data_IF_441544049928
#
_entry.id   IF_441544049928
#
_cell.length_a   1.000
_cell.length_b   1.000
_cell.length_c   1.000
_cell.angle_alpha   90.00
_cell.angle_beta   90.00
_cell.angle_gamma   90.00
#
_symmetry.space_group_name_H-M   'P 1'
#
loop_
_entity.id
_entity.type
_entity.pdbx_description
1 polymer ?
#
# COMPACT_ATOMS: atom_id res chain seq x y z
N UNK A 1 2.24 -28.22 8.29
CA UNK A 1 2.33 -28.35 7.00
C UNK A 1 4.13 -28.26 7.12
N UNK A 2 4.69 -29.13 6.09
CA UNK A 2 6.49 -28.95 6.35
C UNK A 2 6.69 -27.85 5.44
N UNK A 3 7.26 -26.50 5.86
CA UNK A 3 7.35 -25.60 5.38
C UNK A 3 8.32 -26.02 4.29
N UNK A 4 8.38 -26.16 3.26
CA UNK A 4 9.50 -26.08 1.72
C UNK A 4 9.71 -25.01 1.25
N UNK A 5 11.37 -25.01 0.90
CA UNK A 5 12.31 -24.14 0.38
C UNK A 5 12.18 -24.21 -1.08
N UNK A 6 11.59 -23.48 -1.90
CA UNK A 6 11.46 -23.18 -3.52
C UNK A 6 12.56 -22.58 -3.88
N UNK A 7 13.23 -23.06 -4.56
CA UNK A 7 14.55 -21.72 -5.39
C UNK A 7 13.53 -21.57 -7.06
N UNK A 8 13.98 -20.69 -7.58
CA UNK A 8 13.06 -19.95 -8.49
C UNK A 8 13.96 -18.85 -9.39
N UNK A 9 13.85 -18.79 -10.71
CA UNK A 9 14.62 -18.38 -11.70
C UNK A 9 13.87 -17.64 -12.69
N UNK A 10 14.73 -16.01 -12.88
CA UNK A 10 14.00 -15.11 -13.90
C UNK A 10 15.30 -14.42 -14.41
N UNK A 11 14.76 -14.01 -15.85
CA UNK A 11 15.87 -12.99 -16.54
C UNK A 11 15.65 -11.51 -16.12
N UNK A 12 16.66 -11.17 -15.52
CA UNK A 12 16.86 -9.22 -15.38
C UNK A 12 18.09 -8.65 -15.68
N UNK A 13 17.37 -7.90 -17.22
CA UNK A 13 18.87 -7.31 -17.66
C UNK A 13 19.18 -8.06 -18.59
N UNK A 14 18.71 -9.28 -18.79
CA UNK A 14 19.97 -10.21 -20.07
C UNK A 14 20.07 -11.00 -18.89
N UNK A 15 20.33 -10.71 -17.66
CA UNK A 15 20.89 -11.99 -16.76
C UNK A 15 19.96 -12.97 -15.78
N UNK A 16 20.68 -14.40 -15.86
CA UNK A 16 20.15 -15.07 -15.06
C UNK A 16 19.75 -15.25 -13.25
N UNK A 17 19.07 -14.47 -13.07
CA UNK A 17 19.00 -14.01 -11.57
C UNK A 17 18.12 -15.04 -10.20
N UNK A 18 18.93 -16.10 -9.41
CA UNK A 18 17.77 -16.44 -8.65
C UNK A 18 17.17 -16.20 -7.40
N UNK A 19 15.73 -16.63 -7.28
CA UNK A 19 15.23 -16.30 -5.97
C UNK A 19 14.65 -17.49 -5.07
N UNK A 20 14.67 -16.93 -3.74
CA UNK A 20 14.45 -17.58 -2.96
C UNK A 20 13.07 -17.60 -2.61
N UNK A 21 11.94 -18.66 -2.37
CA UNK A 21 10.89 -18.59 -2.05
C UNK A 21 10.63 -19.90 -0.90
N UNK A 22 9.94 -19.13 0.32
CA UNK A 22 9.63 -20.06 1.67
C UNK A 22 8.06 -19.45 1.33
N UNK A 23 7.35 -20.54 2.11
CA UNK A 23 5.61 -20.63 1.61
C UNK A 23 5.03 -19.80 0.72
N UNK A 24 5.53 -20.33 -0.73
CA UNK A 24 6.04 -19.12 -1.94
C UNK A 24 5.75 -17.40 -1.72
N UNK A 25 6.56 -16.89 -0.54
CA UNK A 25 6.65 -15.78 -0.91
C UNK A 25 8.36 -15.53 -1.04
N UNK A 26 8.65 -14.72 -1.97
CA UNK A 26 10.19 -14.70 -2.15
C UNK A 26 10.66 -13.87 -0.54
N UNK A 27 11.96 -14.16 -0.06
CA UNK A 27 12.59 -14.25 0.88
C UNK A 27 14.00 -13.54 0.52
N UNK A 28 14.70 -13.69 -0.66
CA UNK A 28 15.80 -13.11 -1.58
C UNK A 28 15.48 -13.39 -2.91
N UNK A 29 16.00 -12.30 -3.05
CA UNK A 29 16.05 -12.15 -5.24
C UNK A 29 17.27 -11.48 -5.34
N UNK A 30 17.16 -11.30 -6.83
CA UNK A 30 18.23 -10.71 -7.54
C UNK A 30 19.80 -11.49 -7.00
N UNK A 31 19.63 -12.72 -6.81
CA UNK A 31 20.64 -13.49 -6.31
C UNK A 31 21.30 -13.87 -7.94
N UNK A 32 22.61 -13.74 -8.33
CA UNK A 32 23.47 -14.18 -9.31
C UNK A 32 23.17 -15.17 -9.73
N UNK A 33 22.81 -16.03 -10.48
CA UNK A 33 22.93 -17.81 -10.72
C UNK A 33 24.19 -18.65 -9.84
N UNK A 34 25.33 -17.74 -10.26
CA UNK A 34 26.10 -18.15 -10.03
C UNK A 34 27.10 -18.54 -8.52
N UNK A 35 26.43 -17.31 -8.19
CA UNK A 35 26.45 -17.52 -6.34
C UNK A 35 25.24 -17.90 -5.33
N UNK A 36 24.64 -18.69 -6.26
CA UNK A 36 23.54 -19.02 -5.37
C UNK A 36 23.95 -20.08 -3.98
N UNK A 37 25.24 -20.77 -4.59
CA UNK A 37 25.89 -21.79 -3.43
C UNK A 37 26.40 -21.48 -2.56
N UNK A 38 26.96 -20.29 -2.77
CA UNK A 38 27.82 -18.94 -1.85
C UNK A 38 26.40 -18.48 -0.91
N UNK A 39 25.29 -18.03 -1.71
CA UNK A 39 24.56 -17.51 -0.92
C UNK A 39 24.17 -18.18 0.22
N UNK A 40 23.44 -19.70 0.45
CA UNK A 40 23.21 -20.85 0.91
C UNK A 40 24.62 -20.72 2.28
N UNK A 41 25.49 -20.73 1.99
CA UNK A 41 26.70 -20.77 3.20
C UNK A 41 26.89 -19.54 3.81
N UNK A 42 26.44 -18.35 2.93
CA UNK A 42 26.02 -17.32 4.01
C UNK A 42 25.25 -17.53 5.09
N UNK A 43 23.78 -17.42 4.19
CA UNK A 43 23.17 -17.51 5.28
C UNK A 43 23.13 -18.68 6.29
N UNK A 44 23.29 -20.02 6.22
CA UNK A 44 23.89 -21.00 6.95
C UNK A 44 24.91 -20.19 8.36
N UNK A 45 25.81 -19.81 7.45
CA UNK A 45 27.16 -19.10 9.09
C UNK A 45 25.97 -17.31 9.35
N UNK A 46 24.60 -16.99 9.20
CA UNK A 46 24.09 -15.83 9.73
C UNK A 46 23.24 -16.80 10.38
N UNK A 47 22.70 -17.79 10.54
CA UNK A 47 21.33 -18.95 11.25
C UNK A 47 22.19 -19.03 12.25
N UNK A 48 23.35 -19.67 12.11
CA UNK A 48 24.27 -20.50 13.91
C UNK A 48 24.75 -18.85 14.09
N UNK A 49 25.00 -17.79 13.60
CA UNK A 49 25.58 -16.63 14.18
C UNK A 49 24.46 -16.29 15.21
N UNK A 50 22.59 -16.50 15.14
CA UNK A 50 21.62 -15.57 15.42
C UNK A 50 21.28 -17.04 16.59
N UNK A 51 21.65 -17.96 16.78
CA UNK A 51 21.87 -19.21 17.76
C UNK A 51 20.38 -20.06 16.75
N UNK A 52 20.00 -19.96 15.35
CA UNK A 52 18.90 -20.61 14.82
C UNK A 52 19.25 -21.17 13.99
N UNK A 53 18.10 -22.32 13.90
CA UNK A 53 19.13 -23.48 11.87
C UNK A 53 18.04 -22.76 11.30
N UNK A 54 18.91 -23.10 10.44
CA UNK A 54 18.66 -22.61 8.83
C UNK A 54 16.94 -22.33 8.36
N UNK A 55 15.89 -23.32 9.11
CA UNK A 55 14.76 -22.93 8.49
C UNK A 55 14.09 -22.18 9.50
N UNK A 56 14.64 -21.94 10.86
CA UNK A 56 14.15 -20.72 11.96
C UNK A 56 14.70 -19.44 11.25
N UNK A 57 15.91 -19.53 10.71
CA UNK A 57 16.21 -18.14 10.11
C UNK A 57 15.56 -17.80 9.08
N UNK A 58 15.11 -18.94 8.30
CA UNK A 58 14.45 -18.59 7.17
C UNK A 58 12.95 -17.96 7.71
N UNK A 59 12.16 -18.50 8.15
CA UNK A 59 11.24 -18.09 8.91
C UNK A 59 11.16 -16.95 9.64
N UNK A 60 12.10 -16.72 10.27
CA UNK A 60 12.14 -15.02 11.11
C UNK A 60 12.45 -14.11 10.08
N UNK A 61 12.99 -14.37 8.67
CA UNK A 61 13.23 -13.61 6.97
C UNK A 61 11.95 -13.54 6.93
N UNK A 62 11.01 -14.48 6.84
CA UNK A 62 10.03 -14.36 6.54
C UNK A 62 8.84 -13.54 7.33
N UNK A 63 9.33 -13.60 8.70
CA UNK A 63 8.39 -12.42 9.85
C UNK A 63 8.67 -11.01 9.37
N UNK A 64 10.28 -10.63 8.39
CA UNK A 64 10.43 -9.76 8.72
C UNK A 64 10.66 -9.02 6.81
N UNK A 65 10.27 -10.18 5.65
CA UNK A 65 9.67 -9.67 4.68
C UNK A 65 8.52 -8.79 4.40
N UNK A 66 8.17 -8.18 3.54
CA UNK A 66 6.96 -7.88 3.30
C UNK A 66 7.02 -7.44 1.56
N UNK A 67 5.77 -8.13 1.37
CA UNK A 67 5.67 -8.38 -0.20
C UNK A 67 4.88 -7.16 -0.99
N UNK A 68 5.99 -6.37 -1.78
CA UNK A 68 5.41 -5.25 -2.51
C UNK A 68 4.90 -5.76 -3.63
N UNK A 69 3.74 -6.05 -4.05
CA UNK A 69 3.02 -6.98 -5.35
C UNK A 69 2.45 -5.37 -6.14
N UNK A 70 1.77 -5.89 -6.75
CA UNK A 70 0.85 -5.21 -8.28
C UNK A 70 -0.25 -4.15 -6.99
N UNK A 71 -0.46 -4.56 -5.67
CA UNK A 71 -1.40 -3.52 -5.21
C UNK A 71 -1.00 -2.49 -4.60
N UNK A 72 0.49 -2.52 -4.24
CA UNK A 72 1.19 -1.77 -3.50
C UNK A 72 1.52 -1.07 -5.46
N UNK A 73 1.73 -0.92 -5.94
CA UNK A 73 1.99 -0.23 -7.43
C UNK A 73 0.81 0.56 -7.46
N UNK A 74 -0.15 0.20 -7.62
CA UNK A 74 -1.96 0.52 -8.39
C UNK A 74 -1.73 1.32 -6.72
N UNK A 75 -1.64 1.36 -5.71
CA UNK A 75 -1.71 2.49 -4.22
C UNK A 75 -0.53 3.59 -4.45
N UNK A 76 0.81 3.10 -5.00
CA UNK A 76 1.28 4.24 -5.33
C UNK A 76 1.35 5.43 -7.01
N UNK A 77 0.33 5.06 -7.93
CA UNK A 77 0.48 5.72 -8.80
C UNK A 77 -1.00 5.78 -9.30
N UNK A 78 -2.24 4.88 -8.64
CA UNK A 78 -3.54 5.15 -9.14
C UNK A 78 -4.44 5.54 -7.90
N UNK A 79 -4.23 7.29 -7.78
CA UNK A 79 -5.47 7.62 -6.91
C UNK A 79 -6.56 7.08 -7.23
N UNK A 80 -7.66 6.95 -6.15
CA UNK A 80 -8.96 6.35 -6.42
C UNK A 80 -9.73 7.29 -4.89
N UNK A 81 -10.95 7.88 -5.74
CA UNK A 81 -12.37 7.67 -4.69
C UNK A 81 -13.36 6.55 -4.74
N UNK A 82 -13.37 5.91 -3.25
CA UNK A 82 -14.42 5.45 -3.50
C UNK A 82 -15.64 5.86 -3.01
N UNK A 83 -16.54 5.24 -4.03
CA UNK A 83 -18.09 5.84 -4.59
C UNK A 83 -18.95 4.50 -4.37
N UNK A 84 -19.98 4.91 -3.31
CA UNK A 84 -21.64 4.22 -3.47
C UNK A 84 -22.92 4.54 -3.86
N UNK A 85 -22.92 3.48 -4.89
CA UNK A 85 -24.22 3.85 -5.39
C UNK A 85 -25.80 3.66 -4.38
N UNK A 86 -26.31 4.65 -4.29
CA UNK A 86 -27.32 4.08 -3.49
C UNK A 86 -28.79 4.13 -3.80
N UNK A 87 -29.95 3.45 -3.70
CA UNK A 87 -31.09 3.94 -3.85
C UNK A 87 -31.82 5.01 -3.10
N UNK A 88 -32.20 5.68 -3.52
CA UNK A 88 -32.69 7.09 -2.62
C UNK A 88 -34.21 7.21 -2.68
N UNK A 89 -34.96 6.28 -3.33
CA UNK A 89 -36.30 5.40 -2.85
C UNK A 89 -36.44 5.45 -1.71
N UNK A 90 -35.38 4.35 -0.93
CA UNK A 90 -35.49 3.53 0.05
C UNK A 90 -35.00 4.29 1.24
N UNK A 91 -35.70 4.30 2.30
CA UNK A 91 -35.48 5.11 3.81
C UNK A 91 -33.81 4.25 3.89
N UNK A 92 -32.59 5.04 4.44
CA UNK A 92 -31.39 4.53 5.33
C UNK A 92 -31.64 3.63 6.25
N UNK A 93 -32.49 3.46 6.71
CA UNK A 93 -32.94 2.85 7.86
C UNK A 93 -33.98 1.93 8.36
N UNK A 94 -34.18 1.13 8.16
CA UNK A 94 -35.35 0.19 9.06
C UNK A 94 -35.72 -0.42 10.13
N UNK A 95 -36.47 -0.13 10.64
CA UNK A 95 -36.68 -0.45 12.18
C UNK A 95 -36.97 -2.44 12.52
N UNK A 96 -36.37 -3.08 13.08
CA UNK A 96 -35.90 -4.40 13.59
C UNK A 96 -35.88 -4.70 15.07
N UNK A 97 -37.15 -5.46 15.17
CA UNK A 97 -37.40 -5.45 16.36
C UNK A 97 -37.39 -4.46 17.23
N UNK A 98 -37.99 -3.13 17.27
CA UNK A 98 -37.80 -1.98 18.23
C UNK A 98 -36.80 -1.07 17.50
N UNK A 99 -36.05 -1.44 16.83
CA UNK A 99 -34.41 -0.36 17.10
C UNK A 99 -34.54 -0.38 15.85
N UNK A 100 -33.78 0.87 15.37
CA UNK A 100 -33.13 1.77 14.20
C UNK A 100 -32.38 0.50 13.79
N UNK A 101 -32.00 0.23 12.75
CA UNK A 101 -30.85 -0.68 12.17
C UNK A 101 -30.63 0.09 10.26
N UNK A 102 -29.33 0.22 9.97
CA UNK A 102 -28.95 0.46 8.71
C UNK A 102 -29.87 -0.52 7.98
N UNK A 103 -30.93 -0.08 6.84
CA UNK A 103 -31.38 -0.86 5.89
C UNK A 103 -30.20 -1.37 4.51
N UNK A 104 -30.39 -2.50 4.48
CA UNK A 104 -29.52 -3.09 3.79
C UNK A 104 -29.30 -2.94 2.42
N UNK A 105 -30.71 -2.27 1.93
CA UNK A 105 -30.72 -2.56 0.53
C UNK A 105 -30.85 -0.48 -0.09
N UNK A 106 -30.24 0.12 0.91
CA UNK A 106 -30.09 1.48 0.44
C UNK A 106 -28.95 1.66 -0.07
N UNK A 107 -27.74 1.02 0.14
CA UNK A 107 -26.58 1.11 -0.78
C UNK A 107 -26.40 -0.13 -1.88
N UNK A 108 -26.85 0.10 -2.75
CA UNK A 108 -26.85 -0.83 -3.74
C UNK A 108 -25.52 -1.54 -4.26
N UNK A 109 -23.85 -0.17 -4.74
CA UNK A 109 -23.29 -0.99 -5.16
C UNK A 109 -21.65 0.57 -4.14
N UNK A 110 -20.73 -0.25 -4.27
CA UNK A 110 -19.57 0.40 -3.22
C UNK A 110 -18.54 -0.14 -4.54
N UNK A 111 -17.69 1.11 -5.03
CA UNK A 111 -16.75 0.38 -5.77
C UNK A 111 -15.58 1.94 -5.81
N UNK A 112 -14.20 1.49 -6.21
CA UNK A 112 -12.95 2.52 -6.46
C UNK A 112 -13.18 2.95 -7.99
N UNK A 113 -13.46 4.42 -7.86
CA UNK A 113 -13.57 5.12 -9.04
C UNK A 113 -11.28 5.50 -9.66
N UNK A 114 -11.42 5.31 -10.39
CA UNK A 114 -10.42 5.25 -11.00
C UNK A 114 -10.59 6.32 -12.18
N UNK A 115 -9.76 7.59 -12.35
CA UNK A 115 -9.80 8.19 -13.57
C UNK A 115 -9.94 7.78 -14.97
N UNK A 116 -9.96 7.38 -15.91
CA UNK A 116 -10.63 6.91 -17.41
C UNK A 116 -10.84 5.75 -17.24
N UNK A 117 -10.82 5.20 -16.06
CA UNK A 117 -11.49 3.64 -15.53
C UNK A 117 -12.87 3.27 -15.28
N UNK A 118 -13.14 4.17 -14.42
CA UNK A 118 -14.38 4.15 -13.82
C UNK A 118 -15.55 4.42 -14.71
N UNK A 119 -16.83 4.33 -14.38
CA UNK A 119 -18.31 4.29 -14.82
C UNK A 119 -18.61 5.68 -14.52
N UNK A 120 -19.06 6.61 -15.58
CA UNK A 120 -19.40 7.96 -15.49
C UNK A 120 -20.78 7.83 -14.96
N UNK A 121 -20.98 9.47 -14.50
CA UNK A 121 -22.16 9.52 -13.71
C UNK A 121 -23.46 9.61 -14.60
N UNK A 122 -23.19 9.97 -15.96
CA UNK A 122 -25.05 9.87 -17.09
C UNK A 122 -24.84 7.78 -17.19
N UNK A 123 -24.21 7.22 -16.58
CA UNK A 123 -24.29 5.53 -16.54
C UNK A 123 -25.37 4.99 -15.58
N UNK A 124 -25.37 6.47 -14.21
CA UNK A 124 -26.08 6.05 -13.71
C UNK A 124 -27.72 6.59 -13.30
N UNK A 125 -28.44 5.22 -13.60
CA UNK A 125 -29.93 6.03 -14.08
C UNK A 125 -30.78 5.96 -12.43
N UNK A 126 -31.62 7.40 -12.15
CA UNK A 126 -32.77 7.31 -11.60
C UNK A 126 -33.38 5.99 -10.85
N UNK A 127 -33.81 5.31 -9.98
CA UNK A 127 -33.93 6.27 -8.13
C UNK A 127 -32.38 6.55 -8.12
N UNK A 128 -30.93 5.56 -8.67
CA UNK A 128 -30.28 5.54 -8.07
C UNK A 128 -29.27 6.90 -7.98
N UNK A 129 -27.98 6.98 -6.91
CA UNK A 129 -27.21 8.10 -6.79
C UNK A 129 -25.62 8.09 -6.61
N UNK A 130 -25.05 8.41 -7.27
CA UNK A 130 -23.22 8.32 -6.72
C UNK A 130 -23.09 9.51 -5.50
N UNK A 131 -21.96 8.40 -4.19
CA UNK A 131 -21.78 9.44 -3.11
C UNK A 131 -20.47 8.85 -3.14
N UNK A 132 -19.27 9.75 -2.64
CA UNK A 132 -17.98 10.00 -2.81
C UNK A 132 -18.20 9.69 -0.80
N UNK A 133 -17.73 8.53 -0.64
CA UNK A 133 -17.59 7.75 0.90
C UNK A 133 -15.53 8.16 1.37
N UNK A 134 -14.93 8.24 0.51
CA UNK A 134 -13.99 9.06 0.61
C UNK A 134 -12.42 8.96 -0.27
N UNK A 135 -11.18 9.15 -0.18
CA UNK A 135 -9.86 8.76 -1.21
C UNK A 135 -8.90 8.06 -0.71
N UNK A 136 -7.76 7.61 -1.37
CA UNK A 136 -6.87 7.13 -0.82
C UNK A 136 -6.01 6.68 -2.42
N UNK A 137 -4.84 6.32 -2.29
CA UNK A 137 -4.42 5.56 -3.07
C UNK A 137 -3.02 6.13 -4.21
N UNK A 138 -2.72 7.68 -4.06
CA UNK A 138 -1.92 8.56 -4.93
C UNK A 138 -0.83 8.93 -3.81
N UNK A 139 0.06 8.33 -4.10
CA UNK A 139 1.55 9.10 -3.30
C UNK A 139 2.53 9.88 -4.44
N UNK A 140 2.52 9.63 -5.63
CA UNK A 140 3.21 10.47 -6.75
C UNK A 140 1.99 11.57 -7.02
N UNK A 141 2.62 12.99 -7.11
CA UNK A 141 1.47 14.22 -6.81
C UNK A 141 1.34 14.15 -8.43
N UNK A 142 2.36 14.04 -9.38
CA UNK A 142 1.32 13.62 -10.76
C UNK A 142 0.46 13.40 -11.07
N UNK A 143 0.14 12.27 -10.29
CA UNK A 143 -1.24 11.23 -10.49
C UNK A 143 -2.50 11.26 -9.61
N UNK A 144 -2.51 12.56 -8.48
CA UNK A 144 -3.72 12.54 -7.71
C UNK A 144 -4.73 13.22 -9.11
N UNK A 145 -5.71 13.04 -8.83
CA UNK A 145 -6.72 13.49 -9.97
C UNK A 145 -7.50 14.77 -9.00
N UNK A 146 -7.05 16.13 -9.62
CA UNK A 146 -7.30 17.04 -8.98
C UNK A 146 -8.63 17.60 -8.63
N UNK A 147 -10.04 16.38 -9.64
CA UNK A 147 -11.39 17.11 -9.88
C UNK A 147 -11.74 16.45 -8.99
N UNK A 148 -11.61 15.64 -8.42
CA UNK A 148 -11.93 15.00 -7.11
C UNK A 148 -11.45 15.26 -5.69
N UNK A 149 -10.22 15.48 -5.93
CA UNK A 149 -8.86 15.58 -4.87
C UNK A 149 -8.50 16.69 -4.78
N UNK A 150 -8.71 18.23 -4.42
CA UNK A 150 -8.09 19.23 -4.29
C UNK A 150 -6.96 19.38 -3.18
N UNK A 151 -5.70 19.48 -3.62
CA UNK A 151 -4.34 20.59 -3.06
C UNK A 151 -4.77 21.49 -2.71
N UNK A 152 -4.86 22.10 -1.25
CA UNK A 152 -4.64 23.18 -0.68
C UNK A 152 -3.47 23.99 -0.77
N UNK A 153 -2.92 23.14 -0.18
CA UNK A 153 -2.00 23.60 0.76
C UNK A 153 -0.40 22.88 0.05
N UNK A 154 0.61 23.09 -0.04
CA UNK A 154 1.93 21.98 -0.30
C UNK A 154 2.76 23.48 0.61
N UNK A 155 3.62 22.11 1.23
CA UNK A 155 5.03 22.90 2.11
C UNK A 155 6.02 21.45 1.36
N UNK A 156 7.33 22.38 1.37
CA UNK A 156 8.34 20.98 0.91
C UNK A 156 8.58 20.75 2.03
N UNK A 157 9.53 19.67 1.86
CA UNK A 157 10.60 18.95 2.93
C UNK A 157 11.52 18.51 2.20
N UNK A 158 13.13 18.87 2.99
CA UNK A 158 14.30 17.96 2.60
C UNK A 158 14.47 16.92 3.43
N UNK A 159 14.23 15.28 2.73
CA UNK A 159 14.42 14.54 3.91
C UNK A 159 16.00 14.24 3.87
N UNK A 160 16.39 13.30 4.47
CA UNK A 160 17.45 12.59 4.58
C UNK A 160 18.82 12.17 4.13
N UNK A 161 17.78 11.98 2.31
CA UNK A 161 18.93 11.83 1.59
C UNK A 161 19.09 13.45 0.41
N UNK A 162 19.06 14.13 1.09
CA UNK A 162 19.22 15.57 0.63
C UNK A 162 17.84 15.88 -1.10
N UNK A 163 17.03 15.07 -0.58
CA UNK A 163 16.07 15.04 -2.01
C UNK A 163 14.95 16.06 -1.26
N UNK A 164 14.22 16.54 -1.93
CA UNK A 164 12.67 17.53 -1.22
C UNK A 164 11.59 16.57 -1.78
N UNK A 165 10.82 16.34 -0.59
CA UNK A 165 9.38 15.92 -1.03
C UNK A 165 8.11 17.10 -0.74
N UNK A 166 7.42 16.78 -1.44
CA UNK A 166 6.26 17.47 -1.20
C UNK A 166 5.52 16.98 -0.25
N UNK A 167 4.99 17.66 0.88
CA UNK A 167 4.12 17.92 1.96
C UNK A 167 2.70 18.61 1.08
N UNK A 168 1.29 17.96 1.15
CA UNK A 168 0.60 18.94 0.80
C UNK A 168 -1.42 18.30 1.68
N UNK A 169 -1.88 19.49 1.79
CA UNK A 169 -3.30 18.96 2.70
C UNK A 169 -4.05 18.92 1.00
N UNK A 170 -4.64 17.73 1.03
CA UNK A 170 -5.84 17.55 0.37
C UNK A 170 -6.84 17.21 0.39
N UNK A 171 -7.60 18.22 0.35
CA UNK A 171 -8.80 18.28 0.21
C UNK A 171 -10.53 17.42 -0.29
N UNK A 172 -11.33 16.63 0.15
CA UNK A 172 -12.04 15.60 -0.29
C UNK A 172 -13.41 15.78 0.06
N UNK A 173 -14.38 15.90 -0.94
CA UNK A 173 -16.01 15.55 -0.33
C UNK A 173 -16.01 13.94 0.03
N UNK A 174 -16.92 14.22 1.30
CA UNK A 174 -17.44 13.01 1.97
C UNK A 174 -18.69 12.99 2.97
N UNK A 175 -19.85 12.50 2.33
CA UNK A 175 -21.04 12.44 3.00
C UNK A 175 -21.21 11.42 4.22
N UNK A 176 -21.23 12.31 5.64
CA UNK A 176 -21.59 11.74 6.77
C UNK A 176 -22.96 12.52 7.19
N UNK A 177 -23.51 11.87 7.94
CA UNK A 177 -24.90 11.89 8.40
C UNK A 177 -25.82 13.15 7.64
N UNK A 178 -25.97 12.78 6.23
CA UNK A 178 -26.56 13.18 4.83
C UNK A 178 -25.92 14.78 5.00
N UNK A 179 -25.09 14.78 5.50
CA UNK A 179 -24.42 16.55 5.30
C UNK A 179 -22.78 15.76 4.28
N UNK A 180 -22.49 16.47 3.29
CA UNK A 180 -21.69 17.05 2.32
C UNK A 180 -20.76 17.90 3.08
N UNK A 181 -19.85 16.80 3.85
CA UNK A 181 -18.52 17.98 4.57
C UNK A 181 -17.08 17.61 3.74
N UNK A 182 -16.56 18.70 3.60
CA UNK A 182 -14.87 18.86 3.08
C UNK A 182 -14.28 18.37 4.04
N UNK A 183 -13.56 17.58 3.91
CA UNK A 183 -12.75 16.95 4.65
C UNK A 183 -11.16 17.02 4.37
N UNK A 184 -10.00 17.64 5.09
CA UNK A 184 -8.43 17.63 4.92
C UNK A 184 -7.99 16.68 5.70
N UNK A 185 -6.83 16.19 4.74
CA UNK A 185 -5.80 15.47 5.11
C UNK A 185 -4.51 15.66 5.10
N UNK A 186 -3.87 15.28 5.67
CA UNK A 186 -2.33 15.64 5.10
C UNK A 186 -1.63 14.42 4.64
N UNK A 187 -0.83 14.75 3.45
CA UNK A 187 -0.46 13.29 2.85
C UNK A 187 1.08 13.67 2.62
N UNK A 188 1.90 12.77 2.51
CA UNK A 188 3.31 13.34 2.03
C UNK A 188 3.54 12.20 0.49
N UNK A 189 4.07 12.94 -0.10
CA UNK A 189 4.38 12.47 -1.76
C UNK A 189 6.08 11.62 -1.69
N UNK A 190 6.16 11.11 -2.32
CA UNK A 190 7.45 10.10 -2.63
C UNK A 190 8.09 11.48 -3.57
N UNK A 191 9.37 11.53 -3.56
CA UNK A 191 9.87 12.77 -4.29
C UNK A 191 9.97 12.46 -6.01
N UNK A 192 9.45 13.59 -6.44
CA UNK A 192 8.99 13.71 -7.91
C UNK A 192 9.65 13.39 -8.92
N UNK A 193 10.57 13.28 -8.84
CA UNK A 193 11.96 12.59 -9.63
C UNK A 193 11.98 10.79 -9.10
N UNK A 194 11.58 10.68 -8.77
CA UNK A 194 11.36 8.82 -8.73
C UNK A 194 10.27 8.11 -9.14
N UNK A 195 10.92 7.26 -9.88
CA UNK A 195 10.26 6.18 -10.40
C UNK A 195 9.87 5.32 -9.33
N UNK A 196 8.66 4.40 -9.91
CA UNK A 196 7.72 3.04 -9.15
C UNK A 196 9.05 2.54 -8.80
N UNK A 197 10.14 2.32 -9.70
CA UNK A 197 11.76 1.04 -9.19
C UNK A 197 11.83 1.63 -8.48
N UNK A 198 12.44 3.12 -8.01
CA UNK A 198 12.98 3.79 -6.58
C UNK A 198 12.37 3.38 -5.32
N UNK A 199 10.73 3.91 -5.86
CA UNK A 199 9.73 3.91 -4.63
C UNK A 199 10.03 2.35 -3.63
N UNK A 200 9.91 1.07 -4.73
CA UNK A 200 9.65 -0.07 -4.29
C UNK A 200 11.62 -0.57 -3.62
N UNK A 201 12.19 -0.13 -4.11
CA UNK A 201 13.72 -0.09 -3.35
C UNK A 201 13.98 0.32 -1.94
N UNK A 202 13.39 1.60 -1.94
CA UNK A 202 13.10 2.57 -0.79
C UNK A 202 12.27 1.70 0.42
N UNK A 203 11.10 1.58 0.14
CA UNK A 203 10.29 0.73 1.11
C UNK A 203 10.90 -0.53 0.87
N UNK A 204 11.27 -1.62 -0.05
CA UNK A 204 11.36 -2.51 0.36
C UNK A 204 13.13 -2.30 1.54
N UNK A 205 13.88 -1.70 1.56
CA UNK A 205 14.78 -1.60 2.32
C UNK A 205 14.34 -0.78 3.58
N UNK A 206 12.82 0.36 3.88
CA UNK A 206 12.71 0.29 4.94
C UNK A 206 12.41 -0.87 5.11
N UNK A 207 11.35 -1.77 4.94
CA UNK A 207 10.59 -2.55 5.68
C UNK A 207 11.56 -3.82 6.16
N UNK A 208 12.34 -4.23 5.22
CA UNK A 208 13.20 -5.14 6.47
C UNK A 208 14.36 -3.80 7.39
N UNK A 209 13.64 -2.98 7.94
CA UNK A 209 14.39 -2.46 8.87
C UNK A 209 13.42 -1.47 10.08
N UNK A 210 12.70 -2.67 10.09
CA UNK A 210 11.59 -2.04 11.69
C UNK A 210 11.65 -1.15 12.40
N UNK A 211 11.73 -0.16 12.95
CA UNK A 211 11.56 0.40 14.26
C UNK A 211 10.46 0.83 14.77
N UNK A 212 9.02 0.49 14.49
CA UNK A 212 7.89 0.78 15.06
C UNK A 212 6.44 -0.25 14.45
N UNK A 213 6.11 -1.23 15.28
CA UNK A 213 4.48 -1.85 14.47
C UNK A 213 3.65 -2.15 15.84
N UNK A 214 2.57 -1.63 15.06
CA UNK A 214 1.08 -1.55 15.69
C UNK A 214 -0.01 -1.76 14.84
N UNK A 215 -0.35 -2.91 15.14
CA UNK A 215 -1.78 -3.91 14.34
C UNK A 215 -0.87 -3.83 12.75
N UNK A 216 -1.54 -3.77 11.80
CA UNK A 216 -1.57 -3.39 10.11
C UNK A 216 -0.88 -2.10 9.75
N UNK A 217 -0.18 -1.22 10.92
CA UNK A 217 0.93 -0.27 11.02
C UNK A 217 2.32 -0.39 10.69
N UNK A 218 2.49 -0.50 10.14
CA UNK A 218 4.49 -0.64 10.26
C UNK A 218 5.12 0.49 9.88
N UNK A 219 5.99 1.09 10.67
CA UNK A 219 7.58 2.20 10.26
C UNK A 219 8.73 1.69 10.23
N UNK A 220 9.21 1.45 8.86
CA UNK A 220 10.68 1.47 8.70
C UNK A 220 11.38 2.06 8.57
N UNK A 221 12.86 2.09 8.53
CA UNK A 221 13.66 3.02 8.42
C UNK A 221 14.35 2.41 7.33
N UNK A 222 14.99 3.52 6.16
CA UNK A 222 16.21 2.91 5.56
C UNK A 222 17.70 3.35 5.87
N UNK A 223 18.94 3.11 5.32
CA UNK A 223 19.89 3.56 6.05
C UNK A 223 20.52 4.88 6.03
N UNK A 224 19.88 5.61 4.77
CA UNK A 224 19.96 6.84 4.84
C UNK A 224 18.88 7.73 5.71
N UNK A 225 18.86 6.90 6.15
CA UNK A 225 17.57 7.81 7.40
C UNK A 225 16.42 7.98 7.15
N UNK A 226 15.73 7.44 5.62
CA UNK A 226 14.46 7.70 5.41
C UNK A 226 13.58 7.11 6.42
N UNK A 227 12.55 7.38 6.79
CA UNK A 227 11.24 6.88 7.52
C UNK A 227 10.48 6.94 6.54
N UNK A 228 9.90 4.93 6.53
CA UNK A 228 8.28 5.00 5.82
C UNK A 228 7.38 4.16 6.73
N UNK A 229 6.18 4.89 6.89
CA UNK A 229 5.05 4.05 6.84
C UNK A 229 4.57 3.40 6.41
N UNK A 230 4.09 2.15 6.56
CA UNK A 230 3.32 1.09 5.52
C UNK A 230 2.41 0.55 6.53
N UNK A 231 1.29 -0.04 5.51
CA UNK A 231 -0.03 -0.47 5.94
C UNK A 231 -0.06 -1.90 5.00
N UNK A 232 -0.09 -2.71 6.24
CA UNK A 232 0.48 -4.53 5.68
C UNK A 232 -0.99 -4.73 5.63
N UNK A 233 -1.19 -5.83 4.57
CA UNK A 233 -2.27 -6.83 5.04
C UNK A 233 -1.70 -7.80 5.78
N UNK A 234 -2.28 -8.50 6.98
CA UNK A 234 -1.65 -9.10 8.13
C UNK A 234 -1.71 -10.51 7.74
N UNK A 235 -2.85 -10.90 6.33
CA UNK A 235 -3.05 -12.47 5.96
C UNK A 235 -2.00 -12.73 5.08
N UNK A 236 -2.08 -11.16 3.76
CA UNK A 236 -0.93 -12.39 3.16
C UNK A 236 0.13 -11.27 2.89
N UNK A 237 0.44 -10.21 3.96
CA UNK A 237 1.66 -9.92 4.08
C UNK A 237 1.99 -9.00 2.96
N UNK A 238 1.32 -8.27 2.14
CA UNK A 238 1.28 -7.02 1.20
C UNK A 238 1.59 -5.85 1.72
N UNK A 239 2.64 -5.20 1.48
CA UNK A 239 2.53 -3.92 1.42
C UNK A 239 1.18 -3.04 1.11
N UNK A 240 0.34 -2.81 1.56
CA UNK A 240 -0.84 -2.30 0.88
C UNK A 240 -0.87 -1.10 0.36
N UNK A 241 -0.07 0.30 1.28
CA UNK A 241 0.08 0.91 0.76
C UNK A 241 1.27 2.15 1.88
N UNK A 242 2.53 2.73 1.29
CA UNK A 242 3.17 3.35 1.77
C UNK A 242 3.39 5.02 1.56
N UNK A 243 4.10 5.52 2.37
CA UNK A 243 4.17 6.98 2.61
C UNK A 243 5.89 7.33 3.71
N UNK A 244 6.26 8.60 3.21
CA UNK A 244 7.18 9.14 3.51
C UNK A 244 6.97 9.60 5.03
N UNK A 245 7.58 9.09 6.71
CA UNK A 245 6.79 10.01 7.73
C UNK A 245 7.95 11.28 8.06
N UNK A 246 7.29 12.27 7.89
CA UNK A 246 8.01 13.62 8.70
C UNK A 246 7.88 14.06 9.75
N UNK A 247 9.07 13.84 10.78
CA UNK A 247 9.17 13.71 11.92
C UNK A 247 9.26 15.74 12.24
#
# INVERSE_FOLDING_TARGET
>A
MKKCIKLGTEIKNGEKVCYILRNDVKIAENIPAEQIDNYFVRMEKEAKKNKQTLDQYLDNLLETVFILGRKFDEHIEVGHITIEIVNSKIPKKIKVKGKLRPNPDYIIEEYKYILGKGRSQSSIKPPYQARIKGSGGSHIIGKINNQFVRIVESATHVIPSGETIRIATIKYWIEEKRIWKLKDDIHTFFPSNWNLEKIRHVVNEASGNIIEKQGNRVVGKTKNGIKIEMRIDLETREVLTAYIVIN
#
